data_IF_726146980190
#
_entry.id   IF_726146980190
#
_cell.length_a   1.000
_cell.length_b   1.000
_cell.length_c   1.000
_cell.angle_alpha   90.00
_cell.angle_beta   90.00
_cell.angle_gamma   90.00
#
_symmetry.space_group_name_H-M   'P 1'
#
loop_
_entity.id
_entity.type
_entity.pdbx_description
1 polymer ?
#
# COMPACT_ATOMS: atom_id res chain seq x y z
N UNK A 1 11.39 12.45 6.55
CA UNK A 1 12.17 12.51 5.34
C UNK A 1 11.09 13.37 4.39
N UNK A 2 11.07 13.76 2.79
CA UNK A 2 10.68 14.12 1.75
C UNK A 2 10.42 12.91 1.32
N UNK A 3 8.97 13.00 1.06
CA UNK A 3 7.63 11.78 0.51
C UNK A 3 8.27 11.18 -0.71
N UNK A 4 8.80 12.06 -1.70
CA UNK A 4 9.39 11.62 -2.70
C UNK A 4 10.51 10.73 -3.12
N UNK A 5 11.62 11.13 -1.79
CA UNK A 5 13.09 10.22 -1.72
C UNK A 5 12.56 8.94 -1.28
N UNK A 6 11.33 8.98 -0.37
CA UNK A 6 10.63 7.58 0.11
C UNK A 6 9.95 6.89 -1.31
N UNK A 7 9.31 7.75 -2.20
CA UNK A 7 8.30 7.10 -3.50
C UNK A 7 9.33 6.67 -4.21
N UNK A 8 10.41 7.42 -5.05
CA UNK A 8 11.70 7.20 -5.80
C UNK A 8 12.48 5.80 -5.15
N UNK A 9 12.62 6.05 -4.02
CA UNK A 9 13.12 4.39 -3.64
C UNK A 9 12.87 3.31 -3.42
N UNK A 10 11.34 3.56 -3.57
CA UNK A 10 10.37 2.45 -3.60
C UNK A 10 10.20 1.81 -4.90
N UNK A 11 10.41 2.86 -5.98
CA UNK A 11 10.09 2.86 -7.57
C UNK A 11 11.45 2.05 -7.84
N UNK A 12 12.49 2.51 -7.56
CA UNK A 12 13.85 2.06 -7.81
C UNK A 12 14.04 0.52 -7.89
N UNK A 13 13.99 -0.01 -6.42
CA UNK A 13 13.72 -0.99 -5.98
C UNK A 13 12.17 -1.96 -6.65
N UNK A 14 11.53 -1.37 -7.15
CA UNK A 14 10.45 -2.22 -7.73
C UNK A 14 11.00 -3.10 -9.03
N UNK A 15 11.90 -1.48 -10.09
CA UNK A 15 12.53 -1.60 -11.26
C UNK A 15 13.60 -2.68 -11.78
N UNK A 16 14.17 -3.54 -10.31
CA UNK A 16 14.93 -4.52 -9.69
C UNK A 16 14.00 -5.68 -10.17
N UNK A 17 12.99 -6.16 -10.53
CA UNK A 17 11.89 -7.38 -10.84
C UNK A 17 13.11 -8.34 -11.46
N UNK A 18 12.53 -9.53 -10.63
CA UNK A 18 12.78 -10.60 -11.31
C UNK A 18 11.04 -11.67 -11.35
N UNK A 19 11.36 -12.89 -11.76
CA UNK A 19 10.24 -13.83 -12.10
C UNK A 19 9.54 -14.61 -10.73
N UNK A 20 10.83 -14.79 -9.67
CA UNK A 20 11.07 -15.57 -8.11
C UNK A 20 9.47 -15.10 -7.32
N UNK A 21 9.10 -15.85 -6.60
CA UNK A 21 7.55 -15.73 -6.01
C UNK A 21 8.20 -14.96 -4.76
N UNK A 22 9.51 -14.92 -4.35
CA UNK A 22 9.94 -13.44 -3.77
C UNK A 22 10.00 -12.31 -4.18
N UNK A 23 10.42 -12.06 -5.05
CA UNK A 23 10.61 -11.08 -6.03
C UNK A 23 9.25 -10.66 -6.18
N UNK A 24 8.39 -11.40 -6.94
CA UNK A 24 7.09 -11.00 -6.86
C UNK A 24 6.00 -10.35 -5.64
N UNK A 25 6.30 -10.54 -4.46
CA UNK A 25 6.08 -9.80 -3.29
C UNK A 25 6.82 -8.59 -3.49
N UNK A 26 7.98 -8.12 -3.12
CA UNK A 26 8.85 -7.32 -2.93
C UNK A 26 8.51 -5.98 -3.73
N UNK A 27 8.47 -6.53 -4.97
CA UNK A 27 8.10 -5.38 -6.14
C UNK A 27 6.44 -5.09 -6.17
N UNK A 28 5.76 -6.08 -5.84
CA UNK A 28 4.37 -5.42 -5.40
C UNK A 28 4.39 -4.64 -4.06
N UNK A 29 4.68 -4.75 -3.09
CA UNK A 29 4.90 -4.21 -2.16
C UNK A 29 5.43 -2.80 -2.53
N UNK A 30 6.93 -3.00 -3.03
CA UNK A 30 7.76 -1.48 -3.48
C UNK A 30 6.86 -0.78 -4.32
N UNK A 31 6.17 -1.26 -5.25
CA UNK A 31 5.23 -0.39 -6.33
C UNK A 31 3.91 0.37 -5.12
N UNK A 32 3.26 -0.31 -4.73
CA UNK A 32 2.32 -0.06 -3.79
C UNK A 32 2.91 0.96 -2.91
N UNK A 33 3.74 1.44 -2.23
CA UNK A 33 4.21 2.03 -1.70
C UNK A 33 4.77 3.61 -2.86
N UNK A 34 5.22 3.27 -3.60
CA UNK A 34 5.35 3.97 -4.66
C UNK A 34 4.19 4.89 -4.82
N UNK A 35 2.86 3.89 -5.31
CA UNK A 35 1.68 4.81 -6.29
C UNK A 35 0.53 4.87 -4.94
N UNK A 36 0.85 4.73 -3.60
CA UNK A 36 0.58 5.43 -2.16
C UNK A 36 0.45 6.97 -2.57
N UNK A 37 2.02 7.31 -2.64
CA UNK A 37 2.35 8.34 -2.77
C UNK A 37 2.18 9.10 -3.98
N UNK A 38 2.24 8.33 -5.34
CA UNK A 38 1.98 9.54 -6.49
C UNK A 38 0.83 9.61 -6.30
N UNK A 39 -0.29 9.13 -6.10
CA UNK A 39 -1.92 8.98 -6.36
C UNK A 39 -2.11 10.23 -4.96
N UNK A 40 -1.21 9.86 -3.88
CA UNK A 40 -1.32 11.42 -2.95
C UNK A 40 -0.80 12.41 -3.25
N UNK A 41 0.13 12.96 -3.94
CA UNK A 41 1.28 13.65 -4.42
C UNK A 41 0.19 14.10 -5.92
N UNK A 42 -0.71 13.89 -6.81
CA UNK A 42 -0.91 13.78 -7.62
C UNK A 42 -1.34 15.43 -8.32
N UNK A 43 -1.99 15.89 -7.01
CA UNK A 43 -2.81 17.55 -7.06
C UNK A 43 -1.05 18.40 -7.07
N UNK A 44 -0.18 17.82 -6.88
CA UNK A 44 1.30 18.47 -6.76
C UNK A 44 1.67 18.22 -8.03
N UNK A 45 1.86 17.11 -8.62
CA UNK A 45 2.73 16.38 -10.05
C UNK A 45 1.26 15.45 -10.11
N UNK A 46 0.97 15.84 -11.40
CA UNK A 46 -0.29 14.78 -11.88
C UNK A 46 0.84 14.11 -13.28
N UNK A 47 0.81 12.80 -13.25
CA UNK A 47 1.11 12.04 -14.05
C UNK A 47 0.23 10.60 -14.27
N UNK A 48 -0.76 10.77 -15.24
CA UNK A 48 -1.78 9.92 -15.30
C UNK A 48 -1.18 8.55 -16.29
N UNK A 49 -0.01 8.44 -16.73
CA UNK A 49 0.73 7.61 -17.29
C UNK A 49 1.14 6.33 -16.09
N UNK A 50 1.87 7.50 -15.16
CA UNK A 50 2.19 6.69 -14.74
C UNK A 50 1.73 5.87 -13.66
N UNK A 51 1.15 6.74 -13.19
CA UNK A 51 -0.59 6.25 -12.00
C UNK A 51 -1.02 4.82 -12.76
N UNK A 52 -1.34 5.28 -13.97
CA UNK A 52 -1.93 3.94 -14.73
C UNK A 52 -1.36 2.50 -14.65
N UNK A 53 -0.10 2.99 -15.45
CA UNK A 53 1.03 1.68 -15.46
C UNK A 53 1.85 0.89 -14.22
N UNK A 54 1.90 1.81 -13.04
CA UNK A 54 1.72 1.19 -11.35
C UNK A 54 0.90 0.73 -11.69
N UNK A 55 -0.89 0.84 -11.19
CA UNK A 55 -2.03 0.41 -10.88
C UNK A 55 -1.81 -1.40 -11.83
N UNK A 56 -1.62 -1.41 -13.14
CA UNK A 56 -1.48 -2.46 -13.81
C UNK A 56 -0.86 -3.26 -13.36
N UNK A 57 0.36 -2.95 -13.37
CA UNK A 57 1.84 -3.64 -12.58
C UNK A 57 1.36 -4.49 -11.04
N UNK A 58 0.54 -3.52 -10.23
CA UNK A 58 -0.08 -4.22 -9.01
C UNK A 58 -0.93 -4.60 -8.94
N UNK A 59 -1.35 -4.85 -10.33
CA UNK A 59 -2.83 -5.94 -10.62
C UNK A 59 -2.60 -7.08 -10.75
N UNK A 60 -1.35 -6.93 -11.70
CA UNK A 60 -0.93 -8.55 -12.43
C UNK A 60 -0.30 -8.87 -11.74
N UNK A 61 0.89 -8.16 -10.57
CA UNK A 61 1.45 -8.60 -9.32
C UNK A 61 0.99 -9.53 -7.80
N UNK A 62 -0.31 -9.05 -8.19
CA UNK A 62 -1.45 -9.06 -7.34
C UNK A 62 -1.84 -10.72 -7.53
N UNK A 63 -2.50 -11.21 -9.03
CA UNK A 63 -3.12 -11.80 -9.25
C UNK A 63 -2.09 -13.29 -9.15
N UNK A 64 -0.76 -12.83 -10.04
CA UNK A 64 0.47 -13.87 -9.52
C UNK A 64 0.64 -14.18 -8.35
N UNK A 65 0.75 -13.14 -7.40
CA UNK A 65 0.97 -13.76 -5.34
C UNK A 65 0.19 -14.47 -4.66
N UNK A 66 -1.06 -14.26 -5.48
CA UNK A 66 -2.37 -15.05 -5.06
C UNK A 66 -2.30 -16.07 -5.37
N UNK A 67 -1.97 -16.28 -6.53
CA UNK A 67 -1.81 -17.98 -6.87
C UNK A 67 -0.72 -18.62 -6.29
N UNK A 68 0.62 -17.78 -5.89
CA UNK A 68 1.40 -18.30 -5.44
C UNK A 68 1.58 -18.75 -4.33
N UNK A 69 0.75 -18.57 -3.13
CA UNK A 69 0.29 -18.58 -1.95
C UNK A 69 -0.76 -19.27 -1.81
N UNK A 70 -1.86 -19.44 -2.27
CA UNK A 70 -3.22 -20.31 -2.92
C UNK A 70 -2.92 -21.99 -3.36
N UNK A 71 -1.46 -21.72 -3.80
CA UNK A 71 -1.40 -22.87 -4.86
C UNK A 71 -2.39 -23.56 -5.41
N UNK A 72 -3.76 -23.29 -5.77
CA UNK A 72 -5.10 -23.60 -6.16
C UNK A 72 -5.53 -22.85 -7.33
N UNK A 73 -5.18 -21.81 -7.66
CA UNK A 73 -6.02 -20.99 -8.41
C UNK A 73 -5.50 -20.60 -9.57
N UNK A 74 -5.80 -21.99 -10.94
CA UNK A 74 -5.19 -21.81 -12.19
C UNK A 74 -4.69 -20.26 -12.89
N UNK A 75 -3.59 -20.11 -12.72
CA UNK A 75 -3.06 -18.92 -13.68
C UNK A 75 -2.25 -19.33 -14.75
N UNK A 76 -1.96 -18.50 -15.83
CA UNK A 76 -0.63 -18.60 -16.70
C UNK A 76 -0.27 -17.55 -15.79
N UNK A 77 1.31 -18.13 -15.16
CA UNK A 77 2.07 -17.68 -14.73
C UNK A 77 3.03 -16.73 -15.37
N UNK A 78 3.65 -17.61 -16.08
CA UNK A 78 4.63 -16.82 -17.27
C UNK A 78 4.16 -15.79 -17.88
N UNK A 79 2.88 -15.73 -18.92
CA UNK A 79 2.11 -14.55 -18.88
C UNK A 79 2.07 -13.77 -18.62
N UNK A 80 1.60 -13.53 -17.11
CA UNK A 80 1.25 -12.57 -16.33
C UNK A 80 3.46 -12.02 -16.10
N UNK A 81 4.04 -12.98 -15.75
CA UNK A 81 5.26 -12.22 -15.60
C UNK A 81 5.95 -11.62 -17.24
N UNK A 82 5.54 -12.48 -18.15
CA UNK A 82 5.82 -11.05 -19.17
C UNK A 82 5.37 -10.19 -19.06
N UNK A 83 4.04 -9.78 -18.96
CA UNK A 83 2.86 -8.85 -19.29
C UNK A 83 3.70 -7.45 -18.12
N UNK A 84 3.82 -7.82 -16.82
CA UNK A 84 4.86 -7.16 -16.09
C UNK A 84 5.97 -6.65 -16.77
N UNK A 85 6.52 -7.67 -16.98
CA UNK A 85 8.17 -7.30 -17.35
C UNK A 85 7.99 -6.11 -18.79
N UNK A 86 7.26 -6.12 -18.75
CA UNK A 86 6.73 -5.36 -20.48
C UNK A 86 6.39 -3.68 -19.39
N UNK A 87 5.39 -4.61 -18.71
CA UNK A 87 4.85 -2.69 -18.26
C UNK A 87 5.85 -2.12 -17.31
N UNK A 88 6.94 -2.56 -16.30
CA UNK A 88 7.53 -2.14 -15.47
C UNK A 88 8.89 -0.57 -16.33
N UNK A 89 9.07 -1.04 -17.57
CA UNK A 89 10.17 -0.46 -18.27
C UNK A 89 9.71 1.32 -18.51
N UNK A 90 7.99 0.95 -18.55
CA UNK A 90 7.17 2.29 -19.03
C UNK A 90 7.10 2.80 -17.55
N UNK A 91 7.21 2.46 -16.39
CA UNK A 91 7.57 3.63 -15.31
C UNK A 91 8.63 3.92 -14.89
N UNK A 92 10.01 3.47 -15.69
CA UNK A 92 11.21 3.81 -15.37
C UNK A 92 11.43 5.12 -14.98
N UNK A 93 10.58 5.98 -15.89
CA UNK A 93 11.10 7.76 -16.08
C UNK A 93 10.05 8.28 -15.20
N UNK A 94 9.50 7.60 -14.29
CA UNK A 94 8.25 8.21 -13.18
C UNK A 94 8.54 8.30 -12.06
N UNK A 95 9.89 8.93 -11.95
CA UNK A 95 10.25 9.30 -10.71
C UNK A 95 9.66 10.87 -9.78
N UNK A 96 9.20 10.61 -8.95
CA UNK A 96 8.45 12.68 -8.48
C UNK A 96 9.70 13.20 -8.42
N UNK A 97 9.36 14.27 -9.00
CA UNK A 97 10.19 15.31 -8.32
C UNK A 97 10.19 15.79 -7.05
N UNK A 98 11.40 16.68 -6.78
CA UNK A 98 10.98 17.62 -5.14
C UNK A 98 10.01 18.53 -5.46
N UNK A 99 9.09 17.83 -4.49
CA UNK A 99 8.19 19.39 -4.44
C UNK A 99 7.89 19.84 -3.14
N UNK A 100 7.68 21.07 -3.72
CA UNK A 100 7.32 21.99 -2.22
C UNK A 100 6.23 21.72 -1.45
N UNK A 101 5.64 21.73 -0.12
CA UNK A 101 3.94 21.24 0.42
C UNK A 101 4.19 19.86 0.56
N UNK A 102 4.88 18.96 -0.12
CA UNK A 102 4.85 17.07 -0.62
C UNK A 102 4.17 17.07 1.31
N UNK A 103 5.16 17.13 2.06
CA UNK A 103 4.93 16.74 3.68
C UNK A 103 3.14 17.37 4.01
N UNK A 104 3.05 18.14 3.60
CA UNK A 104 1.82 18.92 4.12
C UNK A 104 0.56 18.09 3.43
N UNK A 105 0.75 18.00 2.45
CA UNK A 105 -0.07 16.39 1.51
C UNK A 105 -0.70 15.50 2.17
N UNK A 106 0.97 15.01 2.52
CA UNK A 106 1.25 13.88 3.01
C UNK A 106 -0.02 13.34 4.38
N UNK A 107 0.22 14.92 5.27
CA UNK A 107 -0.05 14.62 6.31
C UNK A 107 -1.75 14.97 6.42
N UNK A 108 -2.12 15.98 5.57
CA UNK A 108 -3.59 15.72 5.56
C UNK A 108 -4.30 15.14 4.77
N UNK A 109 -3.41 14.18 4.16
CA UNK A 109 -4.23 12.72 3.65
C UNK A 109 -4.35 11.44 4.70
N UNK A 110 -3.25 11.43 6.04
CA UNK A 110 -3.37 10.79 7.05
C UNK A 110 -4.47 11.50 7.78
N UNK A 111 -4.60 12.47 7.88
CA UNK A 111 -5.71 12.82 9.02
C UNK A 111 -6.97 13.12 7.87
N UNK A 112 -7.13 12.61 6.27
CA UNK A 112 -8.48 12.16 5.73
C UNK A 112 -8.64 10.57 6.51
N UNK A 113 -7.66 9.98 6.21
CA UNK A 113 -8.11 8.52 6.70
C UNK A 113 -8.31 8.67 8.17
N UNK A 114 -7.13 9.19 8.91
CA UNK A 114 -7.79 8.86 10.12
C UNK A 114 -9.65 9.33 10.31
N UNK A 115 -10.16 10.66 9.97
CA UNK A 115 -11.20 10.80 10.09
C UNK A 115 -12.28 9.93 9.35
N UNK A 116 -11.90 8.89 8.06
CA UNK A 116 -12.34 7.79 7.49
C UNK A 116 -12.62 6.75 8.25
N UNK A 117 -11.48 6.37 9.61
CA UNK A 117 -11.70 5.25 10.06
C UNK A 117 -12.96 4.40 10.90
N UNK A 118 -13.58 3.73 10.30
CA UNK A 118 -14.53 2.98 10.93
C UNK A 118 -14.75 1.86 10.82
N UNK A 119 -15.84 0.70 11.85
CA UNK A 119 -15.86 -0.65 11.87
C UNK A 119 -16.63 -0.79 10.09
N UNK A 120 -16.03 -1.51 9.10
CA UNK A 120 -15.81 -1.64 7.92
C UNK A 120 -15.78 -2.87 7.42
N UNK A 121 -15.92 -3.06 5.78
CA UNK A 121 -15.48 -4.27 5.32
C UNK A 121 -13.92 -4.67 5.27
N UNK A 122 -13.15 -6.09 5.35
CA UNK A 122 -11.77 -6.55 6.21
C UNK A 122 -11.36 -5.76 4.97
N UNK A 123 -11.59 -5.72 3.66
CA UNK A 123 -10.68 -5.30 2.46
C UNK A 123 -10.72 -3.79 2.57
N UNK A 124 -11.46 -3.05 2.88
CA UNK A 124 -11.28 -2.00 2.87
C UNK A 124 -10.86 -1.47 3.94
N UNK A 125 -10.84 -1.99 4.98
CA UNK A 125 -10.10 -1.68 6.56
C UNK A 125 -8.82 -1.62 6.30
N UNK A 126 -8.27 -2.46 5.76
CA UNK A 126 -6.79 -3.32 5.39
C UNK A 126 -6.13 -2.49 4.00
N UNK A 127 -6.77 -2.12 3.34
CA UNK A 127 -5.98 -1.35 2.46
C UNK A 127 -5.97 0.52 3.24
N UNK A 128 -7.18 0.85 4.36
CA UNK A 128 -6.49 2.36 4.54
C UNK A 128 -5.42 2.11 5.62
N UNK A 129 -5.09 1.10 6.15
CA UNK A 129 -4.10 0.70 7.45
C UNK A 129 -2.98 0.71 7.08
N UNK A 130 -2.94 -0.25 5.37
CA UNK A 130 -1.72 -0.33 4.14
C UNK A 130 -1.34 1.22 4.11
N UNK A 131 -2.64 1.77 3.78
CA UNK A 131 -2.05 3.35 2.74
C UNK A 131 -1.28 4.03 4.33
N UNK A 132 -1.87 4.49 5.44
CA UNK A 132 -2.05 5.22 6.59
C UNK A 132 -0.37 4.47 6.97
N UNK A 133 0.64 3.60 7.18
CA UNK A 133 1.70 3.24 7.30
C UNK A 133 2.79 3.17 6.18
N UNK A 134 2.23 3.44 4.85
CA UNK A 134 2.83 3.70 4.21
C UNK A 134 3.83 5.51 3.61
N UNK A 135 1.99 6.10 4.67
CA UNK A 135 2.26 7.39 4.27
C UNK A 135 2.99 7.99 5.64
N UNK A 136 2.60 7.56 7.11
CA UNK A 136 3.61 7.53 8.07
C UNK A 136 5.12 7.31 7.40
N UNK A 137 5.33 6.23 7.42
CA UNK A 137 6.92 5.85 6.76
C UNK A 137 7.67 6.47 5.85
N UNK A 138 6.71 7.39 4.92
CA UNK A 138 7.53 8.35 3.75
C UNK A 138 7.81 9.84 4.39
N UNK A 139 6.65 10.40 5.45
CA UNK A 139 7.34 11.51 6.00
C UNK A 139 8.57 11.67 6.82
N UNK A 140 9.32 10.38 7.20
CA UNK A 140 9.85 9.64 8.06
C UNK A 140 9.43 9.52 9.50
N UNK A 141 8.05 9.20 9.99
CA UNK A 141 7.70 9.06 11.32
C UNK A 141 8.08 7.36 11.57
N UNK A 142 7.55 7.19 13.09
CA UNK A 142 7.82 5.53 13.03
C UNK A 142 6.61 5.16 13.21
N UNK A 143 6.52 4.27 11.90
CA UNK A 143 5.74 3.59 11.41
C UNK A 143 4.99 2.01 12.04
N UNK A 144 6.24 1.45 13.11
CA UNK A 144 6.12 0.22 13.71
C UNK A 144 4.93 -0.52 13.90
N UNK A 145 4.32 0.46 14.77
CA UNK A 145 2.44 -0.25 15.44
C UNK A 145 2.10 -0.54 14.15
N UNK A 146 1.92 0.39 12.82
CA UNK A 146 0.79 0.29 11.88
C UNK A 146 1.24 -0.26 10.94
N UNK A 147 2.89 -0.90 10.92
CA UNK A 147 3.45 -2.17 10.04
C UNK A 147 3.00 -3.49 10.84
N UNK A 148 2.90 -3.43 11.88
CA UNK A 148 2.21 -4.50 12.76
C UNK A 148 1.06 -5.32 12.57
N UNK A 149 0.11 -3.59 12.74
CA UNK A 149 -1.60 -3.89 12.15
C UNK A 149 -1.52 -3.98 11.02
N UNK A 150 -0.69 -4.09 10.07
CA UNK A 150 -0.84 -3.95 8.74
C UNK A 150 -0.33 -5.12 7.87
N UNK A 151 0.57 -5.92 8.83
CA UNK A 151 1.17 -7.44 8.68
C UNK A 151 0.03 -8.31 8.94
N UNK A 152 -0.54 -8.22 10.23
CA UNK A 152 -1.30 -9.08 11.12
C UNK A 152 -2.51 -9.06 10.26
N UNK A 153 -3.03 -8.17 9.33
CA UNK A 153 -4.06 -8.29 8.39
C UNK A 153 -3.53 -8.74 7.07
N UNK A 154 -2.64 -8.91 6.64
CA UNK A 154 -1.55 -9.23 5.33
C UNK A 154 -1.80 -11.03 5.91
N UNK A 155 -1.56 -11.38 6.79
CA UNK A 155 -1.25 -13.01 6.88
C UNK A 155 -2.87 -13.71 7.42
N UNK A 156 -3.62 -13.01 8.11
CA UNK A 156 -4.70 -13.77 8.16
C UNK A 156 -5.93 -13.58 6.51
N UNK A 157 -5.45 -12.26 5.64
CA UNK A 157 -6.09 -12.81 4.15
C UNK A 157 -5.30 -13.97 3.36
N UNK A 158 -3.71 -13.69 3.87
CA UNK A 158 -3.08 -15.12 3.04
C UNK A 158 -3.81 -16.56 3.46
N UNK A 159 -3.87 -16.35 5.51
CA UNK A 159 -4.23 -17.76 5.27
C UNK A 159 -5.80 -17.86 5.21
N UNK A 160 -6.69 -16.93 4.80
CA UNK A 160 -8.09 -17.40 4.43
C UNK A 160 -7.90 -17.81 2.51
N UNK A 161 -6.76 -17.31 2.01
CA UNK A 161 -7.11 -17.85 0.66
C UNK A 161 -6.20 -19.08 0.46
N UNK A 162 -5.12 -19.35 1.52
CA UNK A 162 -5.17 -21.09 1.46
C UNK A 162 -6.70 -21.64 2.18
N UNK A 163 -6.81 -21.77 3.08
CA UNK A 163 -8.08 -22.24 3.49
C UNK A 163 -9.83 -22.34 1.83
N UNK A 164 -9.73 -21.04 1.46
CA UNK A 164 -10.88 -21.74 0.37
C UNK A 164 -10.44 -22.47 -0.73
N UNK A 165 -8.95 -22.87 -0.73
CA UNK A 165 -8.37 -24.05 -1.51
C UNK A 165 -8.93 -25.19 -1.05
N UNK A 166 -8.99 -25.22 -0.21
CA UNK A 166 -9.26 -27.18 0.66
C UNK A 166 -10.28 -27.05 0.91
N UNK A 167 -11.30 -25.87 0.97
CA UNK A 167 -12.86 -26.54 1.30
C UNK A 167 -13.46 -25.21 0.94
N UNK A 168 -14.85 -25.10 0.23
CA UNK A 168 -15.63 -24.12 -0.07
C UNK A 168 -15.96 -23.54 1.58
N UNK A 169 -15.03 -22.40 1.84
CA UNK A 169 -15.51 -21.17 2.84
C UNK A 169 -15.94 -20.65 2.73
N UNK A 170 -18.07 -20.44 3.56
CA UNK A 170 -18.90 -19.87 3.08
C UNK A 170 -18.36 -18.82 4.38
N UNK A 171 -17.56 -18.88 5.09
CA UNK A 171 -17.22 -17.27 6.28
C UNK A 171 -16.20 -16.51 4.93
N UNK A 172 -17.39 -14.99 5.47
CA UNK A 172 -16.57 -13.95 5.26
C UNK A 172 -15.68 -13.71 6.28
N UNK A 173 -14.22 -13.44 5.34
CA UNK A 173 -13.37 -12.83 6.30
C UNK A 173 -13.43 -11.65 7.38
N UNK A 174 -13.19 -11.45 8.50
CA UNK A 174 -13.42 -10.66 9.85
C UNK A 174 -12.45 -10.25 10.43
N UNK A 175 -12.02 -8.47 11.24
CA UNK A 175 -11.16 -8.46 12.00
C UNK A 175 -12.10 -8.38 13.44
N UNK A 176 -11.28 -8.18 14.50
CA UNK A 176 -11.45 -7.46 15.82
C UNK A 176 -11.91 -6.39 15.40
N UNK A 177 -13.18 -5.67 15.73
CA UNK A 177 -13.39 -4.23 15.87
C UNK A 177 -12.84 -3.43 16.71
N UNK A 178 -11.98 -3.70 17.68
CA UNK A 178 -11.27 -3.20 18.60
C UNK A 178 -9.71 -2.24 18.04
N UNK A 179 -9.06 -2.87 16.60
CA UNK A 179 -8.38 -2.48 15.65
C UNK A 179 -8.58 -1.26 15.11
N UNK A 180 -9.76 -0.97 15.06
CA UNK A 180 -10.10 0.47 14.72
C UNK A 180 -9.86 1.97 15.70
N UNK A 181 -9.89 1.23 16.91
CA UNK A 181 -9.70 2.42 17.77
C UNK A 181 -8.32 2.25 18.15
N UNK A 182 -7.87 1.20 17.85
CA UNK A 182 -5.88 1.08 18.19
C UNK A 182 -5.34 1.44 16.95
N UNK A 183 -5.75 1.51 15.71
CA UNK A 183 -5.19 2.65 14.43
C UNK A 183 -5.46 3.84 14.76
N UNK A 184 -6.74 4.15 14.82
CA UNK A 184 -6.54 5.64 15.29
C UNK A 184 -6.08 6.27 16.07
N UNK A 185 -6.13 5.43 17.32
CA UNK A 185 -4.88 6.13 18.41
C UNK A 185 -3.97 6.26 17.74
N UNK A 186 -3.29 5.28 17.28
CA UNK A 186 -1.43 5.40 16.64
C UNK A 186 -1.46 6.19 15.81
N UNK A 187 -3.09 6.58 14.71
CA UNK A 187 -2.53 7.91 13.62
C UNK A 187 -2.59 9.31 14.17
N UNK A 188 -3.93 9.15 15.48
CA UNK A 188 -3.74 10.23 16.39
C UNK A 188 -2.28 10.97 16.74
N UNK A 189 -1.60 10.26 17.33
CA UNK A 189 -0.13 10.39 17.81
C UNK A 189 0.74 11.04 16.58
N UNK A 190 0.97 10.04 15.54
CA UNK A 190 1.25 10.50 14.67
C UNK A 190 0.91 12.12 13.88
N UNK A 191 -0.37 12.20 13.88
CA UNK A 191 -0.92 13.53 13.84
C UNK A 191 -0.30 14.75 14.41
N UNK A 192 -0.38 14.41 16.32
CA UNK A 192 -0.14 15.44 17.47
C UNK A 192 1.35 15.70 16.80
N UNK A 193 2.11 14.76 16.33
CA UNK A 193 3.94 14.95 16.52
C UNK A 193 3.99 15.81 15.35
N UNK A 194 2.87 15.99 14.16
CA UNK A 194 3.71 16.63 12.93
C UNK A 194 3.77 18.14 13.58
N UNK A 195 4.30 19.00 12.51
CA UNK A 195 4.74 20.09 12.50
C UNK A 195 3.52 21.10 12.02
N UNK A 196 2.35 20.87 12.03
CA UNK A 196 1.31 21.15 11.13
C UNK A 196 -0.29 21.33 11.99
N UNK A 197 0.50 22.62 13.19
CA UNK A 197 -0.64 22.72 13.98
C UNK A 197 -2.09 22.60 13.52
N UNK A 198 -2.97 23.00 12.26
CA UNK A 198 -3.88 22.96 12.09
C UNK A 198 -4.42 21.94 11.64
N UNK A 199 -3.75 20.68 11.66
CA UNK A 199 -4.07 19.62 11.75
C UNK A 199 -4.34 18.51 12.89
N UNK A 200 -3.86 19.65 14.19
CA UNK A 200 -3.89 18.83 15.13
C UNK A 200 -5.67 19.17 16.30
N UNK A 201 -6.61 19.41 15.41
CA UNK A 201 -8.10 19.58 16.07
C UNK A 201 -8.74 18.62 15.49
N UNK A 202 -8.89 17.83 16.87
CA UNK A 202 -10.32 16.32 17.08
C UNK A 202 -11.30 16.51 16.79
N UNK A 203 -12.44 16.85 16.53
CA UNK A 203 -14.02 16.48 16.42
C UNK A 203 -14.02 15.38 16.72
#
# INVERSE_FOLDING_TARGET
MRPEVYANKNLRKALEFNPSPKSVHDTRVALRKYLTLALTLSRLYYSPHCIYYSKEAVKILGKIRDSDISQCMPIDREHMVSEVTKILPRVSSCYLPKLYGSRLVVFEKIRDYYGSLKVEDFHEFRKKVRALYYLVESVGENAGSLKEVSKKLGDMRDEYLKESCNSPTSRKLSYDPSLVEEVKAITRQVIMRSEFDHLKVFE
#
